data_IF_156082217188
#
_entry.id   IF_156082217188
#
_cell.length_a   1.000
_cell.length_b   1.000
_cell.length_c   1.000
_cell.angle_alpha   90.00
_cell.angle_beta   90.00
_cell.angle_gamma   90.00
#
_symmetry.space_group_name_H-M   'P 1'
#
loop_
_entity.id
_entity.type
_entity.pdbx_description
1 polymer ?
#
# COMPACT_ATOMS: atom_id res chain seq x y z
N UNK A 1 -10.72 -2.65 -46.79
CA UNK A 1 -10.94 -2.18 -45.50
C UNK A 1 -9.69 -2.99 -44.58
N UNK A 2 -8.54 -2.45 -43.97
CA UNK A 2 -7.60 -2.47 -43.30
C UNK A 2 -7.80 -2.66 -42.13
N UNK A 3 -8.18 -4.23 -41.45
CA UNK A 3 -8.46 -4.53 -40.08
C UNK A 3 -7.21 -4.28 -39.50
N UNK A 4 -7.00 -3.22 -38.63
CA UNK A 4 -5.87 -2.89 -37.96
C UNK A 4 -5.83 -4.03 -36.36
N UNK A 5 -5.85 -4.79 -37.02
CA UNK A 5 -5.59 -6.07 -35.49
C UNK A 5 -4.71 -5.28 -34.66
N UNK A 6 -5.16 -4.45 -33.59
CA UNK A 6 -4.22 -4.00 -32.48
C UNK A 6 -4.23 -4.87 -31.34
N UNK A 7 -3.16 -6.32 -31.57
CA UNK A 7 -2.99 -6.64 -30.65
C UNK A 7 -2.06 -5.83 -29.50
N UNK A 8 -3.42 -5.59 -28.48
CA UNK A 8 -2.89 -5.22 -27.37
C UNK A 8 -2.06 -6.54 -26.30
N UNK A 9 -0.76 -6.03 -26.80
CA UNK A 9 0.24 -6.39 -26.32
C UNK A 9 0.43 -6.34 -24.84
N UNK A 10 -0.13 -7.53 -24.09
CA UNK A 10 0.43 -7.73 -22.63
C UNK A 10 1.93 -7.11 -22.36
N UNK A 11 1.98 -6.63 -21.62
CA UNK A 11 4.00 -6.47 -20.73
C UNK A 11 4.77 -7.69 -21.43
N UNK A 12 5.29 -7.60 -22.56
CA UNK A 12 6.47 -8.83 -22.88
C UNK A 12 7.15 -8.87 -21.92
N UNK A 13 8.08 -10.05 -22.00
CA UNK A 13 9.33 -10.12 -20.95
C UNK A 13 9.88 -9.15 -21.97
N UNK A 14 11.23 -8.93 -20.34
CA UNK A 14 11.99 -7.58 -20.15
C UNK A 14 11.16 -6.14 -20.80
N UNK A 15 10.06 -6.19 -20.59
CA UNK A 15 9.03 -4.89 -20.53
C UNK A 15 9.61 -3.77 -18.94
N UNK A 16 9.71 -2.71 -19.30
CA UNK A 16 9.66 -2.19 -17.56
C UNK A 16 8.41 -1.25 -17.76
N UNK A 17 7.80 -0.57 -16.53
CA UNK A 17 7.04 0.05 -16.19
C UNK A 17 6.71 0.76 -14.68
N UNK A 18 6.63 2.01 -14.98
CA UNK A 18 6.30 2.71 -13.84
C UNK A 18 5.22 3.44 -13.35
N UNK A 19 4.64 3.32 -12.19
CA UNK A 19 3.63 4.03 -11.87
C UNK A 19 3.45 4.42 -10.39
N UNK A 20 2.10 3.91 -10.25
CA UNK A 20 2.20 4.79 -8.35
C UNK A 20 0.78 4.19 -7.62
N UNK A 21 0.74 3.94 -6.34
CA UNK A 21 -0.78 4.08 -5.73
C UNK A 21 -0.88 5.26 -4.91
N UNK A 22 -1.90 5.94 -4.24
CA UNK A 22 -2.33 6.76 -3.54
C UNK A 22 -3.48 6.63 -2.94
N UNK A 23 -3.72 6.71 -1.69
CA UNK A 23 -4.98 6.55 -1.05
C UNK A 23 -4.76 7.34 0.20
N UNK A 24 -6.05 8.18 0.47
CA UNK A 24 -6.27 9.09 1.52
C UNK A 24 -8.03 8.33 2.28
N UNK A 25 -7.08 8.62 3.51
CA UNK A 25 -8.43 7.57 4.27
C UNK A 25 -8.99 9.07 5.55
N UNK A 26 -10.17 9.15 5.94
CA UNK A 26 -10.68 10.46 7.08
C UNK A 26 -11.43 9.22 7.76
N UNK A 27 -11.91 8.95 8.88
CA UNK A 27 -12.74 8.11 10.09
C UNK A 27 -12.15 9.11 11.27
N UNK A 28 -14.11 9.65 10.99
CA UNK A 28 -14.48 9.64 12.81
C UNK A 28 -15.76 9.78 13.11
N UNK A 29 -15.21 9.62 14.39
CA UNK A 29 -16.23 8.83 15.49
C UNK A 29 -16.52 10.53 16.77
N UNK A 30 -17.64 10.03 16.22
CA UNK A 30 -18.61 11.35 16.94
C UNK A 30 -19.66 10.47 18.16
N UNK A 31 -18.95 10.75 20.01
CA UNK A 31 -19.54 10.22 20.47
C UNK A 31 -20.99 11.04 20.98
N UNK A 32 -22.49 10.39 21.20
CA UNK A 32 -23.22 11.42 21.96
C UNK A 32 -23.09 12.11 22.89
N UNK A 33 -22.39 12.22 23.60
CA UNK A 33 -22.51 13.64 24.87
C UNK A 33 -20.71 13.71 24.58
N UNK A 34 -19.97 13.51 23.38
CA UNK A 34 -18.42 13.89 23.69
C UNK A 34 -18.24 14.41 22.62
N UNK A 35 -16.49 14.57 22.94
CA UNK A 35 -15.86 15.18 22.03
C UNK A 35 -15.23 14.26 21.00
N UNK A 36 -15.68 15.01 19.67
CA UNK A 36 -15.25 14.42 18.27
C UNK A 36 -13.89 13.81 18.54
N UNK A 37 -13.49 12.66 17.70
CA UNK A 37 -12.31 12.00 17.45
C UNK A 37 -11.77 11.81 15.89
N UNK A 38 -11.06 12.39 15.09
CA UNK A 38 -10.72 12.16 13.70
C UNK A 38 -9.29 11.73 13.50
N UNK A 39 -9.34 10.93 12.96
CA UNK A 39 -7.93 10.38 12.12
C UNK A 39 -8.03 10.77 10.58
N UNK A 40 -6.95 10.90 10.09
CA UNK A 40 -6.42 11.46 8.80
C UNK A 40 -5.01 10.56 8.56
N UNK A 41 -5.52 9.92 7.50
CA UNK A 41 -4.37 8.82 6.61
C UNK A 41 -4.50 9.05 5.55
N UNK A 42 -2.84 9.16 4.73
CA UNK A 42 -2.66 8.99 3.51
C UNK A 42 -1.23 8.00 3.13
N UNK A 43 -1.55 7.67 2.22
CA UNK A 43 -0.37 7.00 1.20
C UNK A 43 0.17 7.41 -0.05
N UNK A 44 1.33 7.49 -0.19
CA UNK A 44 1.84 7.95 -1.99
C UNK A 44 2.68 6.84 -2.07
N UNK A 45 2.73 6.06 -2.60
CA UNK A 45 3.89 4.99 -3.35
C UNK A 45 4.27 4.96 -4.57
N UNK A 46 5.49 5.63 -5.49
CA UNK A 46 5.57 5.40 -6.80
C UNK A 46 6.19 3.81 -6.42
N UNK A 47 6.15 3.28 -8.09
CA UNK A 47 6.24 1.94 -8.59
C UNK A 47 7.23 1.99 -9.92
N UNK A 48 8.00 0.95 -9.66
CA UNK A 48 8.67 0.61 -10.88
C UNK A 48 8.94 -0.53 -10.73
N UNK A 49 9.06 -1.60 -11.76
CA UNK A 49 9.62 -3.21 -11.88
C UNK A 49 9.70 -3.04 -13.44
N UNK A 50 9.30 -4.86 -13.66
CA UNK A 50 9.75 -5.35 -15.40
C UNK A 50 9.10 -6.74 -15.13
N UNK A 51 8.78 -7.29 -16.08
CA UNK A 51 8.25 -8.83 -17.16
C UNK A 51 9.17 -9.40 -16.80
N UNK A 52 9.45 -10.32 -15.65
CA UNK A 52 10.43 -11.14 -15.88
C UNK A 52 9.96 -12.02 -16.93
N UNK A 53 8.75 -12.42 -17.14
CA UNK A 53 8.27 -13.19 -17.96
C UNK A 53 6.62 -13.01 -18.13
N UNK A 54 6.30 -12.92 -19.15
CA UNK A 54 4.73 -12.40 -19.86
C UNK A 54 3.74 -12.14 -18.82
N UNK A 55 3.91 -13.08 -18.09
CA UNK A 55 2.93 -13.48 -16.33
C UNK A 55 3.38 -13.07 -15.35
N UNK A 56 5.05 -12.94 -15.10
CA UNK A 56 5.63 -12.71 -13.76
C UNK A 56 5.42 -11.10 -13.73
N UNK A 57 5.58 -10.69 -12.90
CA UNK A 57 6.37 -8.66 -12.63
C UNK A 57 7.08 -9.16 -11.34
N UNK A 58 8.34 -8.52 -11.25
CA UNK A 58 8.92 -7.69 -10.39
C UNK A 58 8.88 -6.77 -10.45
N UNK A 59 8.65 -6.43 -8.69
CA UNK A 59 8.21 -4.66 -8.84
C UNK A 59 9.20 -3.95 -7.35
N UNK A 60 9.03 -3.21 -7.29
CA UNK A 60 9.42 -2.41 -6.00
C UNK A 60 8.82 -1.01 -6.08
N UNK A 61 7.91 -0.68 -4.99
CA UNK A 61 7.36 0.32 -4.30
C UNK A 61 8.31 1.25 -3.28
N UNK A 62 8.36 2.83 -3.45
CA UNK A 62 8.31 3.27 -2.42
C UNK A 62 7.57 3.95 -1.71
N UNK A 63 7.00 3.43 -0.74
CA UNK A 63 5.91 3.65 0.24
C UNK A 63 6.46 4.86 0.71
N UNK A 64 5.33 5.95 0.89
CA UNK A 64 5.35 7.34 1.95
C UNK A 64 4.34 7.53 2.25
N UNK A 65 3.66 7.34 3.94
CA UNK A 65 2.78 7.11 4.44
C UNK A 65 2.78 8.23 5.46
N UNK A 66 1.42 8.82 6.06
CA UNK A 66 1.36 9.11 7.34
C UNK A 66 0.00 9.28 7.44
N UNK A 67 -0.19 9.51 9.15
CA UNK A 67 -1.68 9.93 9.51
C UNK A 67 -1.63 10.92 10.80
N UNK A 68 -2.74 11.41 11.24
CA UNK A 68 -2.87 12.81 12.09
C UNK A 68 -4.49 12.36 12.81
N UNK A 69 -4.03 12.35 13.99
CA UNK A 69 -5.27 12.18 14.93
C UNK A 69 -5.34 13.26 15.84
N UNK A 70 -6.79 13.80 15.45
CA UNK A 70 -7.59 14.79 16.24
C UNK A 70 -8.47 14.71 17.27
N UNK A 71 -8.49 15.49 18.30
CA UNK A 71 -9.66 15.22 19.43
C UNK A 71 -9.92 16.88 19.34
N UNK A 72 -11.44 16.64 18.86
CA UNK A 72 -11.62 18.17 18.43
C UNK A 72 -11.15 18.79 17.76
N UNK A 73 -11.13 20.09 17.76
CA UNK A 73 -9.78 21.26 17.00
C UNK A 73 -8.42 20.59 16.92
N UNK A 74 -7.94 20.07 18.49
CA UNK A 74 -6.67 19.54 18.71
C UNK A 74 -5.71 18.39 18.11
N UNK A 75 -4.50 18.56 17.68
CA UNK A 75 -3.90 17.63 16.99
C UNK A 75 -3.12 16.82 18.41
N UNK A 76 -3.58 15.36 18.45
CA UNK A 76 -3.09 14.47 19.33
C UNK A 76 -2.04 13.98 18.92
N UNK A 77 -1.58 13.48 17.89
CA UNK A 77 -1.17 12.55 17.23
C UNK A 77 -0.74 13.03 15.89
N UNK A 78 0.84 12.91 15.50
CA UNK A 78 1.66 12.22 13.73
C UNK A 78 1.92 11.32 13.72
N UNK A 79 1.43 10.56 12.64
CA UNK A 79 2.59 9.55 12.19
C UNK A 79 3.08 10.27 10.72
N UNK A 80 4.54 9.97 10.13
CA UNK A 80 4.95 10.17 9.01
C UNK A 80 5.95 8.70 8.74
N UNK A 81 5.73 8.04 8.16
CA UNK A 81 6.69 6.66 7.58
C UNK A 81 6.71 6.84 5.92
N UNK A 82 7.86 5.82 6.41
CA UNK A 82 8.67 5.17 4.77
C UNK A 82 8.83 4.13 5.17
N UNK A 83 8.22 3.10 3.75
CA UNK A 83 8.07 2.10 3.48
C UNK A 83 8.23 1.04 2.20
N UNK A 84 9.59 0.99 2.22
CA UNK A 84 10.18 0.04 0.82
C UNK A 84 9.34 -1.41 0.63
N UNK A 85 8.64 -1.95 -0.75
CA UNK A 85 8.36 -2.76 -0.84
C UNK A 85 8.71 -3.07 -2.42
N UNK A 86 9.86 -4.68 -1.82
CA UNK A 86 9.98 -5.71 -2.99
C UNK A 86 8.40 -6.58 -3.47
N UNK A 87 8.68 -6.54 -4.78
CA UNK A 87 7.14 -7.85 -4.79
C UNK A 87 7.17 -8.73 -5.95
N UNK A 88 6.68 -9.48 -6.15
CA UNK A 88 6.61 -10.59 -7.44
C UNK A 88 4.96 -10.35 -7.08
N UNK A 89 4.70 -10.26 -8.49
CA UNK A 89 2.87 -10.76 -9.15
C UNK A 89 3.06 -11.77 -10.28
N UNK A 90 1.93 -12.48 -10.20
CA UNK A 90 1.81 -13.43 -11.43
C UNK A 90 0.81 -13.51 -11.96
N UNK A 91 0.31 -13.33 -12.69
CA UNK A 91 -1.08 -12.74 -13.69
C UNK A 91 -1.53 -14.19 -14.33
N UNK A 92 -2.91 -13.66 -14.70
CA UNK A 92 -4.01 -14.78 -15.08
C UNK A 92 -4.89 -14.12 -16.09
N UNK A 93 -4.33 -13.71 -17.35
CA UNK A 93 -5.46 -13.76 -18.22
C UNK A 93 -6.89 -13.94 -18.36
N UNK A 94 -7.65 -13.11 -18.19
CA UNK A 94 -8.92 -13.85 -18.12
C UNK A 94 -9.43 -13.07 -20.00
N UNK A 95 -9.25 -12.07 -19.88
CA UNK A 95 -10.00 -11.49 -21.02
C UNK A 95 -8.76 -10.90 -21.71
N UNK A 96 -8.71 -10.44 -23.17
CA UNK A 96 -7.76 -9.14 -24.20
C UNK A 96 -7.25 -7.89 -22.87
N UNK A 97 -8.32 -7.55 -22.22
CA UNK A 97 -7.98 -6.19 -21.30
C UNK A 97 -7.76 -6.46 -19.73
N UNK A 98 -8.54 -7.66 -19.80
CA UNK A 98 -8.43 -7.90 -18.25
C UNK A 98 -7.84 -9.34 -17.28
N UNK A 99 -7.05 -8.87 -16.26
CA UNK A 99 -6.15 -9.70 -15.95
C UNK A 99 -6.51 -10.10 -13.96
N UNK A 100 -6.42 -11.53 -13.82
CA UNK A 100 -6.12 -11.75 -12.18
C UNK A 100 -4.76 -11.56 -11.85
N UNK A 101 -4.09 -11.09 -10.68
CA UNK A 101 -3.18 -11.21 -10.23
C UNK A 101 -2.99 -11.74 -8.72
N UNK A 102 -1.99 -12.98 -8.58
CA UNK A 102 -1.50 -12.64 -7.04
C UNK A 102 -0.19 -12.45 -6.94
N UNK A 103 0.11 -12.32 -5.85
CA UNK A 103 1.45 -11.23 -4.89
C UNK A 103 1.82 -11.88 -3.80
N UNK A 104 3.16 -11.87 -3.95
CA UNK A 104 4.00 -11.91 -2.60
C UNK A 104 4.69 -10.32 -2.41
N UNK A 105 4.45 -10.11 -1.08
CA UNK A 105 5.37 -8.79 -0.88
C UNK A 105 6.24 -8.61 0.37
N UNK A 106 7.10 -8.01 0.08
CA UNK A 106 7.79 -8.05 1.26
C UNK A 106 8.53 -6.41 1.48
N UNK A 107 8.30 -5.75 2.33
CA UNK A 107 7.78 -4.44 3.04
C UNK A 107 8.75 -4.45 4.26
N UNK A 108 9.64 -2.98 4.53
CA UNK A 108 10.27 -2.74 5.78
C UNK A 108 9.81 -1.55 5.60
N UNK A 109 9.29 -1.11 7.11
CA UNK A 109 8.77 0.04 7.61
C UNK A 109 10.17 1.14 8.37
N UNK A 110 9.99 2.08 8.59
CA UNK A 110 10.58 3.25 9.45
C UNK A 110 9.61 4.23 9.35
N UNK A 111 9.18 4.34 10.69
CA UNK A 111 8.61 6.06 10.91
C UNK A 111 8.70 6.48 12.42
N UNK A 112 8.36 7.78 12.38
CA UNK A 112 7.98 8.95 13.68
C UNK A 112 6.72 9.40 13.96
N UNK A 113 6.44 8.68 15.46
CA UNK A 113 5.08 8.74 15.40
C UNK A 113 5.42 10.29 16.57
N UNK A 114 4.48 11.20 16.86
CA UNK A 114 4.65 12.44 17.42
C UNK A 114 3.46 12.46 18.01
N UNK A 115 3.48 12.34 19.67
CA UNK A 115 2.39 13.48 20.64
C UNK A 115 2.56 14.42 20.56
N UNK A 116 1.45 15.19 20.86
CA UNK A 116 1.22 16.88 21.22
C UNK A 116 1.11 16.95 22.42
N UNK A 117 0.65 15.79 23.63
CA UNK A 117 0.08 16.11 25.11
C UNK A 117 0.11 15.09 25.65
N UNK A 118 1.56 14.62 26.46
CA UNK A 118 2.33 15.17 26.25
C UNK A 118 3.53 15.41 25.32
N UNK A 119 4.19 16.21 24.70
CA UNK A 119 5.05 16.23 23.55
C UNK A 119 6.00 14.98 23.69
N UNK A 120 5.93 14.06 22.49
CA UNK A 120 6.94 13.07 22.73
C UNK A 120 7.01 12.31 21.12
N UNK A 121 8.00 12.29 21.21
CA UNK A 121 8.29 11.38 19.48
C UNK A 121 8.78 10.02 20.24
N UNK A 122 8.31 9.00 19.23
CA UNK A 122 8.87 7.71 19.10
C UNK A 122 9.05 7.35 17.56
N UNK A 123 9.89 6.39 17.71
CA UNK A 123 10.32 5.63 16.52
C UNK A 123 9.71 4.49 16.42
N UNK A 124 8.93 3.71 14.91
CA UNK A 124 8.73 2.57 15.00
C UNK A 124 9.67 2.34 13.53
N UNK A 125 10.01 0.98 13.72
CA UNK A 125 10.85 0.77 12.52
C UNK A 125 10.23 -1.59 12.93
N UNK A 126 9.94 -1.81 11.70
CA UNK A 126 9.70 -3.48 11.33
C UNK A 126 9.82 -3.27 9.99
N UNK A 127 9.47 -4.83 9.52
CA UNK A 127 9.11 -5.54 8.35
C UNK A 127 7.60 -6.14 8.10
N UNK A 128 7.56 -6.43 7.41
CA UNK A 128 6.13 -7.24 6.80
C UNK A 128 6.30 -7.87 5.84
N UNK A 129 5.34 -9.39 5.60
CA UNK A 129 5.36 -9.97 4.52
C UNK A 129 3.84 -10.27 4.43
N UNK A 130 3.65 -10.55 3.15
CA UNK A 130 1.71 -10.28 2.73
C UNK A 130 2.00 -11.11 1.48
N UNK A 131 0.70 -11.81 1.33
CA UNK A 131 -0.36 -12.27 0.39
C UNK A 131 -0.71 -11.38 -0.37
N UNK A 132 -1.26 -11.11 -1.85
CA UNK A 132 -2.38 -10.24 -1.89
C UNK A 132 -3.31 -11.02 -3.26
N UNK A 133 -4.18 -10.75 -3.48
CA UNK A 133 -4.82 -10.91 -4.96
C UNK A 133 -4.90 -9.25 -5.78
N UNK A 134 -5.27 -9.37 -6.55
CA UNK A 134 -5.68 -8.14 -7.63
C UNK A 134 -5.91 -8.46 -9.10
N UNK A 135 -6.66 -7.55 -9.70
CA UNK A 135 -6.72 -6.79 -11.05
C UNK A 135 -6.51 -6.02 -11.93
N UNK A 136 -6.21 -6.42 -13.00
CA UNK A 136 -5.52 -5.50 -13.89
C UNK A 136 -6.42 -5.12 -14.74
N UNK A 137 -6.35 -3.96 -15.38
CA UNK A 137 -7.43 -3.40 -16.78
C UNK A 137 -6.26 -2.53 -17.82
N UNK A 138 -6.12 -3.19 -18.71
CA UNK A 138 -5.89 -2.47 -19.69
C UNK A 138 -6.39 -1.13 -20.24
N UNK A 139 -5.91 0.08 -19.80
CA UNK A 139 -6.86 0.99 -20.38
C UNK A 139 -6.38 1.35 -22.03
N UNK A 140 -5.07 1.49 -22.50
CA UNK A 140 -4.79 1.25 -23.53
C UNK A 140 -3.06 0.39 -23.25
N UNK A 141 -2.68 0.30 -24.85
CA UNK A 141 -1.15 -0.67 -25.01
C UNK A 141 -0.51 -0.12 -24.04
N UNK A 142 -0.32 1.01 -23.20
CA UNK A 142 0.88 1.24 -22.63
C UNK A 142 0.35 1.89 -20.86
N UNK A 143 -0.98 2.01 -21.05
CA UNK A 143 -1.68 2.03 -19.33
C UNK A 143 -2.50 0.74 -19.21
N UNK A 144 -2.52 0.70 -18.02
CA UNK A 144 -2.99 -0.52 -17.03
C UNK A 144 -3.47 -0.13 -15.76
N UNK A 145 -4.76 0.29 -15.71
CA UNK A 145 -5.10 0.20 -14.40
C UNK A 145 -5.39 -1.16 -13.31
N UNK A 146 -4.61 -1.24 -11.24
CA UNK A 146 -4.74 -2.16 -10.77
C UNK A 146 -5.38 -1.71 -9.88
N UNK A 147 -5.87 -2.80 -8.82
CA UNK A 147 -6.48 -2.84 -7.86
C UNK A 147 -6.19 -3.85 -7.13
N UNK A 148 -5.68 -3.64 -6.03
CA UNK A 148 -5.75 -4.48 -4.70
C UNK A 148 -5.91 -5.30 -3.97
N UNK A 149 -5.88 -5.92 -3.44
CA UNK A 149 -6.28 -6.50 -1.85
C UNK A 149 -5.52 -7.35 -1.40
N UNK A 150 -5.09 -6.95 0.08
CA UNK A 150 -3.94 -8.18 1.09
C UNK A 150 -5.11 -9.56 1.09
N UNK A 151 -4.94 -10.60 1.24
CA UNK A 151 -5.29 -11.59 2.11
C UNK A 151 -4.55 -12.19 3.16
N UNK A 152 -3.23 -12.12 3.03
CA UNK A 152 -2.38 -13.13 4.54
C UNK A 152 -1.07 -12.26 4.76
N UNK A 153 -1.19 -11.74 6.06
CA UNK A 153 0.08 -10.91 6.39
C UNK A 153 0.68 -11.59 7.70
N UNK A 154 1.65 -11.16 7.69
CA UNK A 154 2.54 -10.93 9.08
C UNK A 154 3.36 -9.65 9.23
N UNK A 155 3.97 -9.03 9.87
CA UNK A 155 4.31 -7.78 10.34
C UNK A 155 5.02 -7.61 11.88
N UNK A 156 5.80 -7.50 11.96
CA UNK A 156 6.66 -7.23 13.36
C UNK A 156 7.36 -5.74 13.20
N UNK A 157 6.98 -4.93 14.22
CA UNK A 157 7.11 -3.44 14.49
C UNK A 157 7.74 -3.12 16.04
N UNK A 158 9.27 -2.38 16.10
CA UNK A 158 10.03 -2.07 17.52
C UNK A 158 9.37 -0.81 17.34
N UNK A 159 9.02 -0.67 18.28
CA UNK A 159 8.57 1.21 19.23
C UNK A 159 10.18 1.39 19.91
N UNK A 160 10.66 2.76 19.60
CA UNK A 160 11.48 3.37 20.38
C UNK A 160 11.28 4.60 20.98
N UNK A 161 11.60 4.55 21.69
CA UNK A 161 11.74 6.26 22.69
C UNK A 161 13.06 6.42 23.48
N UNK A 162 13.77 7.55 22.80
CA UNK A 162 14.43 8.10 23.01
C UNK A 162 15.71 6.99 22.87
N UNK A 163 15.68 6.03 21.47
CA UNK A 163 16.53 4.95 21.05
C UNK A 163 16.27 3.73 22.25
N UNK A 164 15.51 3.90 23.30
CA UNK A 164 15.32 3.01 24.32
C UNK A 164 14.25 2.04 23.64
N UNK A 165 14.17 0.62 23.25
CA UNK A 165 13.07 -0.23 22.67
C UNK A 165 11.80 0.15 23.97
N UNK A 166 10.82 0.37 23.69
CA UNK A 166 9.85 0.27 24.66
C UNK A 166 8.76 -0.34 24.32
N UNK A 167 8.97 -1.48 22.89
CA UNK A 167 8.08 -2.09 22.82
C UNK A 167 7.79 -2.96 21.37
N UNK A 168 7.21 -3.83 21.37
CA UNK A 168 7.53 -4.58 19.90
C UNK A 168 5.95 -5.15 19.71
N UNK A 169 5.74 -4.98 18.44
CA UNK A 169 4.07 -5.20 18.11
C UNK A 169 4.57 -6.71 16.66
N UNK A 170 3.81 -7.54 17.22
CA UNK A 170 3.76 -8.80 15.92
C UNK A 170 2.48 -9.18 15.79
N UNK A 171 1.81 -8.89 13.99
CA UNK A 171 1.07 -9.14 13.67
C UNK A 171 0.81 -10.04 12.94
N UNK A 172 -0.39 -11.19 13.18
CA UNK A 172 -0.90 -12.07 11.76
C UNK A 172 -2.31 -12.18 11.61
N UNK A 173 -2.73 -11.52 10.42
CA UNK A 173 -3.81 -11.33 9.91
C UNK A 173 -4.14 -12.17 8.55
N UNK A 174 -5.49 -12.50 8.77
CA UNK A 174 -5.83 -13.42 7.09
C UNK A 174 -7.11 -13.17 6.97
N UNK A 175 -7.50 -12.04 6.07
CA UNK A 175 -8.88 -11.99 5.45
C UNK A 175 -8.49 -11.32 4.33
N UNK A 176 -9.52 -9.94 3.95
CA UNK A 176 -8.90 -8.91 3.01
C UNK A 176 -8.57 -7.59 4.07
N UNK A 177 -7.78 -7.44 3.62
CA UNK A 177 -6.70 -6.03 3.72
C UNK A 177 -5.81 -5.33 2.84
N UNK A 178 -5.64 -4.68 3.28
CA UNK A 178 -4.55 -4.05 2.57
C UNK A 178 -3.36 -4.41 2.06
N UNK A 179 -2.57 -4.08 0.64
CA UNK A 179 -1.84 -4.83 0.94
C UNK A 179 -0.77 -3.20 0.29
N UNK A 180 0.19 -3.23 0.47
CA UNK A 180 1.07 -1.55 0.18
C UNK A 180 1.36 -0.76 1.40
N UNK A 181 2.13 0.25 1.31
CA UNK A 181 2.53 1.40 2.33
C UNK A 181 1.13 1.48 3.62
N UNK A 182 0.22 1.31 3.33
CA UNK A 182 -0.83 1.95 4.11
C UNK A 182 -1.43 0.44 5.00
N UNK A 183 -0.16 -0.59 5.33
CA UNK A 183 -0.67 -1.85 5.96
C UNK A 183 -0.05 -0.99 7.66
N UNK A 184 0.45 -0.15 7.87
CA UNK A 184 1.04 0.35 8.43
C UNK A 184 0.57 1.70 9.27
N UNK A 185 -0.35 2.36 8.12
CA UNK A 185 -1.08 3.12 8.58
C UNK A 185 -2.51 2.70 9.82
N UNK A 186 -2.06 1.78 10.57
CA UNK A 186 -3.25 1.11 11.65
C UNK A 186 -3.13 1.83 12.76
N UNK A 187 -3.48 2.68 13.03
CA UNK A 187 -4.33 3.66 13.91
C UNK A 187 -6.11 2.85 14.15
N UNK A 188 -5.89 1.89 14.99
CA UNK A 188 -7.39 1.15 15.61
C UNK A 188 -8.24 1.37 13.93
N UNK A 189 -8.56 1.34 12.95
CA UNK A 189 -9.32 1.81 12.18
C UNK A 189 -9.45 0.17 11.26
N UNK A 190 -10.10 -0.50 11.96
CA UNK A 190 -10.67 -1.62 10.76
C UNK A 190 -11.20 -1.17 9.09
N UNK A 191 -10.18 -0.94 8.46
CA UNK A 191 -11.44 -0.38 7.17
C UNK A 191 -10.50 -1.53 5.83
N UNK A 192 -10.83 -2.22 5.39
CA UNK A 192 -10.32 -2.64 4.09
C UNK A 192 -10.08 -1.63 2.93
N UNK A 193 -8.81 -1.07 2.71
CA UNK A 193 -8.49 0.01 2.12
C UNK A 193 -8.22 -0.17 0.71
N UNK A 194 -9.29 -0.48 -0.44
CA UNK A 194 -8.83 -0.51 -1.52
C UNK A 194 -7.72 0.56 -2.19
N UNK A 195 -6.78 -0.35 -3.00
CA UNK A 195 -5.57 0.62 -3.38
C UNK A 195 -5.97 0.61 -4.90
N UNK A 196 -6.32 2.01 -5.71
CA UNK A 196 -5.69 1.58 -7.15
C UNK A 196 -4.48 2.44 -7.39
N UNK A 197 -3.95 2.08 -8.35
CA UNK A 197 -2.71 2.26 -9.03
C UNK A 197 -2.94 2.55 -10.76
N UNK A 198 -2.15 2.94 -11.44
CA UNK A 198 -1.76 3.24 -12.61
C UNK A 198 -0.61 3.34 -13.06
N UNK A 199 0.07 2.38 -14.11
CA UNK A 199 1.10 1.95 -14.88
C UNK A 199 0.94 2.46 -16.18
N UNK A 200 2.37 2.69 -15.99
CA UNK A 200 2.50 3.42 -17.48
C UNK A 200 3.93 2.23 -17.93
N UNK A 201 3.68 1.23 -18.93
CA UNK A 201 4.41 0.13 -19.38
C UNK A 201 5.30 0.98 -20.82
N UNK A 202 6.66 0.73 -20.92
CA UNK A 202 7.77 0.98 -21.91
C UNK A 202 8.08 -0.40 -22.53
N UNK A 203 8.04 -0.22 -24.04
CA UNK A 203 8.37 -1.24 -24.96
C UNK A 203 9.82 -1.01 -25.06
#
# INVERSE_FOLDING_TARGET
MIVLISSITYAQKGSWYIGGVAGYGSNTTEPTNGTKSTTTSWAFGPEIGTFLKNDIQLGFILGLNGSTDKFGDDKTSEFSGFSPTVYVRKFKKVTDNFSLFSGLYFNYLSGTQKEFNPDDESKASGFGISLGIGAAYALSPRFTAVGQYGLLGYSSVTFKQNDTETGKESDFNVGVNTVGSSSFVQGNGSGAVFNIGIYYTFK
#
